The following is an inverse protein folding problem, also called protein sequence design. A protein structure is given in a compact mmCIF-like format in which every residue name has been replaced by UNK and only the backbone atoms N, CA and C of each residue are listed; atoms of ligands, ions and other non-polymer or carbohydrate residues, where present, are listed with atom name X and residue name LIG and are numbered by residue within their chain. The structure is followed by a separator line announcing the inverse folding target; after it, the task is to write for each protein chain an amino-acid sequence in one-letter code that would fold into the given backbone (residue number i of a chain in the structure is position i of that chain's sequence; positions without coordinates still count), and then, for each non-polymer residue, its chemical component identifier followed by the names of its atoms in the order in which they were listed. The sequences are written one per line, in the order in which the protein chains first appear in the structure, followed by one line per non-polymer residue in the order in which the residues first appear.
data_IF_502125506202
#
_entry.id   IF_502125506202
#
_cell.length_a   1.000
_cell.length_b   1.000
_cell.length_c   1.000
_cell.angle_alpha   90.00
_cell.angle_beta   90.00
_cell.angle_gamma   90.00
#
_symmetry.space_group_name_H-M   'P 1'
#
loop_
_entity.id
_entity.type
_entity.pdbx_description
1 polymer ?
#
# COMPACT_ATOMS: atom_id res chain seq x y z
N UNK A 1 -4.33 3.79 14.86
CA UNK A 1 -4.84 5.31 13.49
C UNK A 1 -6.09 4.43 12.41
N UNK A 2 -6.69 5.72 12.53
CA UNK A 2 -8.06 5.73 11.45
C UNK A 2 -7.43 6.08 9.76
N UNK A 3 -6.69 6.60 9.48
CA UNK A 3 -6.68 6.65 7.86
C UNK A 3 -5.17 7.19 8.56
N UNK A 4 -4.22 6.65 7.06
CA UNK A 4 -3.02 7.19 6.45
C UNK A 4 -3.34 7.41 4.97
N UNK A 5 -2.51 9.07 5.05
CA UNK A 5 -2.64 9.63 3.46
C UNK A 5 -0.94 9.69 3.18
N UNK A 6 -0.82 8.63 2.18
CA UNK A 6 0.80 8.70 1.65
C UNK A 6 0.77 9.90 0.34
N UNK A 7 0.90 10.96 0.23
CA UNK A 7 0.94 12.33 -0.25
C UNK A 7 2.48 12.55 -0.22
N UNK A 8 3.76 12.01 -0.82
CA UNK A 8 5.14 12.11 -0.15
C UNK A 8 6.04 12.25 -1.64
N UNK A 9 6.99 11.08 -1.42
CA UNK A 9 8.08 11.64 -3.03
C UNK A 9 7.36 10.88 -3.90
N UNK A 10 6.46 9.76 -4.29
CA UNK A 10 5.92 9.13 -5.19
C UNK A 10 7.31 8.04 -5.55
N UNK A 11 7.73 7.87 -5.08
CA UNK A 11 9.11 6.77 -5.21
C UNK A 11 8.75 5.64 -4.33
N UNK A 12 8.61 4.50 -5.29
CA UNK A 12 8.32 3.38 -5.42
C UNK A 12 8.41 2.82 -4.08
N UNK A 13 10.00 2.94 -4.17
CA UNK A 13 10.62 2.07 -2.69
C UNK A 13 10.30 2.53 -0.94
N UNK A 14 10.26 4.12 -1.19
CA UNK A 14 9.84 4.76 0.11
C UNK A 14 7.94 4.21 0.38
N UNK A 15 7.66 4.48 -0.57
CA UNK A 15 5.76 4.27 -0.88
C UNK A 15 5.37 2.79 0.10
N UNK A 16 6.02 1.64 -0.56
CA UNK A 16 6.02 0.66 -0.12
C UNK A 16 6.75 0.33 1.03
N UNK A 17 7.70 1.47 1.65
CA UNK A 17 7.83 0.91 2.92
C UNK A 17 7.33 1.54 4.11
N UNK A 18 6.38 2.30 3.45
CA UNK A 18 5.68 3.17 3.87
C UNK A 18 4.51 2.56 4.34
N UNK A 19 3.65 1.56 3.03
CA UNK A 19 2.76 0.93 3.20
C UNK A 19 3.49 0.23 4.48
N UNK A 20 4.07 -1.07 4.44
CA UNK A 20 4.58 -2.23 5.24
C UNK A 20 4.34 -1.56 6.83
N UNK A 21 5.11 -0.55 6.88
CA UNK A 21 5.36 0.14 8.25
C UNK A 21 3.42 0.52 8.79
N UNK A 22 2.97 1.27 8.04
CA UNK A 22 1.71 1.92 8.57
C UNK A 22 0.39 1.19 8.66
N UNK A 23 0.24 0.75 7.46
CA UNK A 23 -0.55 -0.47 6.98
C UNK A 23 -1.18 -1.26 8.27
N UNK A 24 -0.33 -2.05 8.88
CA UNK A 24 -0.54 -2.66 9.70
C UNK A 24 -1.07 -1.68 11.37
N UNK A 25 -0.80 -0.51 11.52
CA UNK A 25 -0.90 0.25 12.41
C UNK A 25 -2.72 0.65 12.23
N UNK A 26 -2.83 0.82 11.18
CA UNK A 26 -4.50 0.97 11.13
C UNK A 26 -5.16 0.04 11.88
N UNK A 27 -6.08 0.90 12.66
CA UNK A 27 -7.42 0.09 13.32
C UNK A 27 -7.91 -0.54 12.37
N UNK A 28 -8.97 -1.57 12.57
CA UNK A 28 -9.76 -2.42 11.83
C UNK A 28 -10.79 -1.26 11.17
N UNK A 29 -10.91 -1.51 9.84
CA UNK A 29 -12.09 -0.70 8.76
C UNK A 29 -11.24 0.59 8.41
N UNK A 30 -9.98 0.86 9.27
CA UNK A 30 -9.02 2.12 8.66
C UNK A 30 -8.58 1.77 7.24
N UNK A 31 -8.26 2.85 6.66
CA UNK A 31 -7.78 3.14 5.59
C UNK A 31 -6.44 3.79 5.36
N UNK A 32 -5.32 3.23 4.01
CA UNK A 32 -4.65 3.71 3.32
C UNK A 32 -4.72 4.71 2.17
N UNK A 33 -4.60 5.41 1.92
CA UNK A 33 -4.39 5.87 0.85
C UNK A 33 -2.80 6.68 -0.02
N UNK A 34 -2.84 6.43 -1.15
CA UNK A 34 -1.73 6.51 -1.99
C UNK A 34 -2.30 7.57 -2.90
N UNK A 35 -1.71 8.62 -2.76
CA UNK A 35 -1.65 9.46 -4.19
C UNK A 35 -0.61 9.59 -5.36
N UNK A 36 -1.09 9.87 -6.25
CA UNK A 36 -0.63 10.41 -7.86
C UNK A 36 0.35 8.63 -7.98
N UNK A 37 -0.39 7.43 -7.94
CA UNK A 37 0.16 6.54 -7.89
C UNK A 37 0.34 6.64 -9.95
N UNK A 38 -0.35 6.66 -10.63
CA UNK A 38 -0.54 6.98 -12.11
C UNK A 38 0.33 7.55 -12.54
N UNK A 39 1.40 8.21 -11.78
CA UNK A 39 2.07 9.61 -11.90
C UNK A 39 2.93 9.03 -13.50
N UNK A 40 3.58 7.90 -13.49
CA UNK A 40 4.26 6.92 -14.83
C UNK A 40 3.06 7.04 -16.15
N UNK A 41 2.00 7.26 -15.99
CA UNK A 41 1.13 6.88 -17.14
C UNK A 41 0.34 8.41 -17.74
N UNK A 42 0.52 9.37 -16.77
CA UNK A 42 0.66 10.93 -17.40
C UNK A 42 1.60 11.33 -18.84
N UNK A 43 0.54 12.31 -18.98
CA UNK A 43 1.19 12.28 -20.17
C UNK A 43 2.62 13.93 -19.54
N UNK A 44 4.12 13.66 -19.99
CA UNK A 44 5.07 14.41 -19.60
C UNK A 44 5.76 14.41 -18.53
N UNK A 45 5.31 12.78 -17.70
CA UNK A 45 6.14 12.88 -16.29
C UNK A 45 6.86 12.21 -16.60
N UNK A 46 7.09 11.11 -17.51
CA UNK A 46 7.97 10.20 -17.91
C UNK A 46 9.75 10.88 -18.38
N UNK A 47 9.57 12.17 -18.47
CA UNK A 47 10.94 13.05 -18.85
C UNK A 47 11.08 13.80 -17.90
N UNK A 48 10.56 13.32 -16.62
CA UNK A 48 10.86 14.11 -15.06
C UNK A 48 12.24 13.47 -14.32
N UNK A 49 13.12 14.60 -14.17
CA UNK A 49 14.84 14.10 -13.87
C UNK A 49 14.49 13.19 -12.09
N UNK A 50 13.55 13.96 -11.57
CA UNK A 50 13.19 13.61 -10.26
C UNK A 50 12.93 11.70 -10.19
N UNK A 51 12.06 11.04 -10.77
CA UNK A 51 11.57 9.95 -11.13
C UNK A 51 12.39 8.87 -12.13
N UNK A 52 12.82 9.94 -13.08
CA UNK A 52 13.76 8.88 -14.32
C UNK A 52 14.51 8.25 -13.47
N UNK A 53 14.67 7.29 -14.24
CA UNK A 53 15.82 6.00 -13.31
C UNK A 53 15.59 5.00 -12.22
N UNK A 54 13.75 5.38 -11.96
CA UNK A 54 13.12 4.80 -10.73
C UNK A 54 13.22 3.22 -11.66
N UNK A 55 13.29 1.85 -10.63
CA UNK A 55 13.21 0.77 -11.21
C UNK A 55 11.50 -0.34 -11.57
N UNK A 56 11.06 0.91 -10.87
CA UNK A 56 9.56 0.43 -10.34
C UNK A 56 8.70 1.15 -10.20
N UNK A 57 7.41 1.80 -11.07
CA UNK A 57 6.32 2.53 -11.25
C UNK A 57 5.31 2.29 -9.40
N UNK A 58 4.94 2.95 -9.05
CA UNK A 58 3.59 2.92 -8.21
C UNK A 58 2.71 1.92 -8.49
N UNK A 59 2.50 2.03 -9.89
CA UNK A 59 1.42 1.15 -10.66
C UNK A 59 1.85 -0.87 -9.75
N UNK A 60 3.59 -0.96 -9.78
CA UNK A 60 4.04 -1.79 -9.15
C UNK A 60 2.74 -2.57 -8.37
N UNK A 61 2.92 -1.34 -7.02
CA UNK A 61 2.86 -1.35 -5.67
C UNK A 61 1.21 -1.91 -5.54
N UNK A 62 0.22 -0.89 -6.56
CA UNK A 62 -0.74 -1.73 -6.61
C UNK A 62 -1.20 -2.95 -6.90
N UNK A 63 -0.74 -3.62 -8.34
CA UNK A 63 -0.52 -4.99 -8.48
C UNK A 63 -0.60 -5.77 -7.27
N UNK A 64 0.68 -5.46 -6.36
CA UNK A 64 1.38 -6.10 -5.11
C UNK A 64 0.16 -6.42 -4.33
N UNK A 65 -0.42 -5.05 -3.73
CA UNK A 65 -1.63 -4.83 -2.66
C UNK A 65 -2.93 -6.18 -3.87
N UNK A 66 -3.23 -5.74 -5.06
CA UNK A 66 -4.36 -6.68 -5.49
C UNK A 66 -4.01 -7.74 -5.23
N UNK A 67 -2.85 -8.42 -5.59
CA UNK A 67 -2.54 -9.93 -5.14
C UNK A 67 -2.64 -10.12 -3.98
N UNK A 68 -2.21 -9.13 -3.06
CA UNK A 68 -2.12 -9.15 -1.51
C UNK A 68 -3.50 -9.50 -0.92
N UNK A 69 -4.46 -8.95 -1.52
CA UNK A 69 -5.88 -9.29 -1.02
C UNK A 69 -6.56 -10.14 -1.23
N UNK A 70 -5.80 -11.03 -2.31
CA UNK A 70 -6.58 -12.36 -2.67
C UNK A 70 -5.73 -13.20 -2.05
N UNK A 71 -4.71 -13.34 -1.50
CA UNK A 71 -3.40 -14.38 -0.48
C UNK A 71 -3.84 -14.08 0.74
N UNK A 72 -4.05 -13.37 1.61
CA UNK A 72 -3.78 -12.58 2.92
C UNK A 72 -5.38 -13.05 3.63
N UNK A 73 -6.80 -13.61 3.38
CA UNK A 73 -7.46 -14.54 3.91
C UNK A 73 -7.99 -13.38 4.30
N UNK A 74 -8.40 -12.29 3.89
CA UNK A 74 -9.72 -11.29 4.71
C UNK A 74 -8.62 -10.15 5.34
N UNK A 75 -7.17 -10.06 5.32
CA UNK A 75 -6.50 -8.83 5.99
C UNK A 75 -7.16 -7.14 5.15
N UNK A 76 -7.06 -7.39 3.71
CA UNK A 76 -7.61 -6.37 2.91
C UNK A 76 -9.61 -6.80 2.88
N UNK A 77 -10.08 -5.65 3.13
CA UNK A 77 -11.81 -5.96 2.45
C UNK A 77 -11.82 -5.25 1.77
N UNK A 78 -11.48 -4.15 1.05
CA UNK A 78 -11.40 -3.27 -0.22
C UNK A 78 -10.49 -2.62 -0.77
N UNK A 79 -10.12 -2.51 -1.93
CA UNK A 79 -9.60 -1.92 -2.99
C UNK A 79 -10.05 -0.99 -3.58
N UNK A 80 -10.24 0.57 -3.44
CA UNK A 80 -10.80 1.70 -4.57
C UNK A 80 -9.39 2.15 -5.25
N UNK A 81 -9.61 2.08 -6.73
CA UNK A 81 -8.96 2.86 -7.60
C UNK A 81 -9.21 3.98 -8.46
N UNK A 82 -9.09 4.98 -8.63
CA UNK A 82 -9.20 5.75 -9.69
C UNK A 82 -7.59 6.87 -10.52
N UNK A 83 -7.93 7.66 -11.09
CA UNK A 83 -6.81 8.28 -11.64
C UNK A 83 -5.88 8.88 -11.05
N UNK A 84 -6.30 9.54 -9.73
CA UNK A 84 -5.64 10.26 -8.70
C UNK A 84 -4.74 9.55 -7.53
N UNK A 85 -5.78 8.30 -7.07
CA UNK A 85 -5.01 7.89 -6.09
C UNK A 85 -5.84 5.96 -5.56
N UNK A 86 -5.02 5.43 -5.12
CA UNK A 86 -5.63 3.85 -4.43
C UNK A 86 -5.90 3.90 -3.25
N UNK A 87 -7.29 3.54 -2.60
CA UNK A 87 -7.16 3.22 -1.31
C UNK A 87 -7.36 2.18 -0.92
N UNK A 88 -6.77 1.11 0.18
CA UNK A 88 -6.77 0.10 0.91
C UNK A 88 -7.54 -0.10 2.11
N UNK A 89 -8.55 -0.60 2.03
CA UNK A 89 -9.41 -0.81 3.64
C UNK A 89 -9.09 -2.31 4.47
N UNK A 90 -8.55 -2.03 5.33
CA UNK A 90 -7.79 -2.83 6.14
C UNK A 90 -9.54 -3.36 6.97
N UNK A 91 -9.83 -5.07 6.86
CA UNK A 91 -10.95 -5.67 7.44
C UNK A 91 -10.97 -5.76 8.73
N UNK A 92 -12.15 -6.10 8.78
CA UNK A 92 -12.76 -5.86 9.89
C UNK A 92 -12.38 -6.92 11.07
N UNK A 93 -12.20 -7.86 10.81
CA UNK A 93 -11.35 -9.03 11.70
C UNK A 93 -10.16 -9.21 11.27
N UNK A 94 -9.32 -8.09 10.64
CA UNK A 94 -8.06 -8.15 10.89
C UNK A 94 -7.30 -8.22 11.70
N UNK A 95 -6.86 -8.99 12.61
CA UNK A 95 -5.96 -9.31 13.85
C UNK A 95 -5.60 -7.78 14.63
N UNK A 96 -4.91 -7.26 15.59
CA UNK A 96 -4.39 -6.05 16.19
C UNK A 96 -2.78 -6.77 15.64
N UNK A 97 -2.30 -5.30 15.57
CA UNK A 97 -0.62 -5.46 15.10
C UNK A 97 0.12 -6.47 16.38
N UNK A 98 -0.31 -6.51 17.86
CA UNK A 98 0.21 -7.02 18.44
C UNK A 98 0.38 -8.95 18.45
N UNK A 99 -0.43 -9.28 17.64
CA UNK A 99 -1.19 -10.29 17.25
C UNK A 99 -0.22 -10.89 16.40
N UNK A 100 0.36 -10.03 15.38
CA UNK A 100 1.71 -10.43 14.42
C UNK A 100 2.95 -10.57 14.86
N UNK A 101 2.90 -9.46 15.89
CA UNK A 101 4.17 -9.48 16.78
C UNK A 101 4.73 -10.11 17.44
N UNK A 102 3.63 -11.02 18.10
CA UNK A 102 3.71 -12.33 18.91
C UNK A 102 3.88 -13.52 17.79
N UNK A 103 3.00 -13.77 17.09
CA UNK A 103 2.87 -14.64 16.07
C UNK A 103 4.52 -15.47 16.12
N UNK A 104 4.72 -16.76 15.37
CA UNK A 104 6.57 -17.18 15.68
C UNK A 104 6.14 -16.81 14.12
N UNK A 105 7.59 -16.91 13.84
CA UNK A 105 8.56 -15.99 13.00
C UNK A 105 7.96 -16.22 11.77
N UNK A 106 7.13 -17.44 11.23
CA UNK A 106 7.03 -18.33 9.76
C UNK A 106 5.40 -17.40 9.77
N UNK A 107 4.62 -16.67 10.67
CA UNK A 107 3.54 -16.88 10.07
C UNK A 107 3.50 -15.39 9.56
N UNK A 108 4.16 -14.60 9.82
CA UNK A 108 4.70 -12.96 9.10
C UNK A 108 4.88 -12.99 7.07
N UNK A 109 5.36 -14.27 7.07
CA UNK A 109 5.72 -14.11 5.52
C UNK A 109 4.88 -14.48 4.50
N UNK A 110 3.46 -14.32 4.98
CA UNK A 110 1.96 -14.13 4.43
C UNK A 110 1.45 -12.82 3.85
N UNK A 111 2.44 -11.73 4.28
CA UNK A 111 2.47 -10.50 3.70
C UNK A 111 3.17 -9.98 2.51
#
# INVERSE_FOLDING_TARGET
MDLVVDDASHIYELTRSSFDILSPRLRPVGMYITEDWAWVHWAGTQENPTWMGQKHALTNLLFEICMASASTGGVISDIYVNSNFFAVRKAKNCPPLEDFLSAPIGYLRRL
#
